data_IF_428347883874
#
_entry.id   IF_428347883874
#
_cell.length_a   1.000
_cell.length_b   1.000
_cell.length_c   1.000
_cell.angle_alpha   90.00
_cell.angle_beta   90.00
_cell.angle_gamma   90.00
#
_symmetry.space_group_name_H-M   'P 1'
#
loop_
_entity.id
_entity.type
_entity.pdbx_description
1 polymer ?
#
# COMPACT_ATOMS: atom_id res chain seq x y z
N UNK A 1 2.23 29.87 4.77
CA UNK A 1 2.04 28.69 5.52
C UNK A 1 3.57 27.72 4.83
N UNK A 2 4.69 27.37 5.68
CA UNK A 2 5.71 27.14 5.59
C UNK A 2 6.16 25.88 5.89
N UNK A 3 6.00 24.58 4.88
CA UNK A 3 6.67 23.52 5.09
C UNK A 3 7.80 23.64 5.18
N UNK A 4 8.31 22.75 6.21
CA UNK A 4 9.59 22.98 6.70
C UNK A 4 10.49 21.69 6.12
N UNK A 5 11.82 21.65 5.42
CA UNK A 5 12.21 20.68 4.40
C UNK A 5 12.28 19.75 5.59
N UNK A 6 11.93 18.46 4.22
CA UNK A 6 11.37 17.10 4.51
C UNK A 6 11.99 15.91 5.62
N UNK A 7 10.91 16.21 6.68
CA UNK A 7 10.87 14.74 7.49
C UNK A 7 10.06 13.85 6.60
N UNK A 8 11.76 12.87 6.68
CA UNK A 8 11.64 11.58 6.20
C UNK A 8 10.30 10.79 6.97
N UNK A 9 9.12 10.86 5.78
CA UNK A 9 7.96 10.43 6.84
C UNK A 9 8.03 9.07 7.08
N UNK A 10 9.33 8.24 6.43
CA UNK A 10 9.12 6.53 6.67
C UNK A 10 10.58 6.58 7.24
N UNK A 11 10.87 5.51 7.66
CA UNK A 11 12.28 4.51 8.35
C UNK A 11 12.71 3.38 7.78
N UNK A 12 13.67 3.26 6.58
CA UNK A 12 14.24 1.99 5.53
C UNK A 12 15.03 1.01 6.63
N UNK A 13 14.76 -0.05 7.22
CA UNK A 13 15.36 -0.87 7.77
C UNK A 13 15.99 -2.27 7.01
N UNK A 14 17.29 -2.50 7.08
CA UNK A 14 17.37 -3.89 6.49
C UNK A 14 16.70 -5.43 7.20
N UNK A 15 16.72 -6.05 6.48
CA UNK A 15 15.86 -7.45 7.07
C UNK A 15 17.42 -8.50 7.74
N UNK A 16 17.66 -8.43 9.08
CA UNK A 16 18.87 -9.45 9.37
C UNK A 16 18.08 -10.75 10.35
N UNK A 17 16.96 -11.31 10.06
CA UNK A 17 16.06 -12.34 10.52
C UNK A 17 17.04 -13.66 9.31
N UNK A 18 17.28 -14.25 10.32
CA UNK A 18 18.66 -15.64 9.64
C UNK A 18 17.40 -16.17 8.90
N UNK A 19 16.22 -16.50 8.90
CA UNK A 19 15.21 -17.58 7.97
C UNK A 19 14.97 -16.55 6.70
N UNK A 20 15.02 -15.66 7.11
CA UNK A 20 14.76 -14.54 5.79
C UNK A 20 15.79 -14.26 4.69
N UNK A 21 16.80 -14.57 5.38
CA UNK A 21 18.47 -14.23 4.85
C UNK A 21 18.86 -15.72 4.34
N UNK A 22 18.71 -16.69 4.66
CA UNK A 22 18.48 -18.47 4.63
C UNK A 22 17.57 -18.50 3.22
N UNK A 23 16.38 -18.44 2.66
CA UNK A 23 15.08 -18.25 2.04
C UNK A 23 15.49 -17.60 0.88
N UNK A 24 15.69 -16.62 1.38
CA UNK A 24 15.87 -15.28 0.30
C UNK A 24 16.96 -15.78 -1.21
N UNK A 25 18.06 -16.59 -0.85
CA UNK A 25 19.03 -16.36 -1.34
C UNK A 25 18.75 -18.01 -2.50
N UNK A 26 17.71 -18.35 -2.17
CA UNK A 26 16.88 -19.63 -3.00
C UNK A 26 16.12 -19.39 -3.75
N UNK A 27 15.39 -17.74 -3.72
CA UNK A 27 14.21 -17.70 -4.37
C UNK A 27 14.77 -16.21 -5.18
N UNK A 28 15.76 -15.66 -5.24
CA UNK A 28 16.04 -14.66 -5.77
C UNK A 28 15.17 -13.53 -5.80
N UNK A 29 14.26 -13.15 -4.57
CA UNK A 29 13.71 -12.05 -4.22
C UNK A 29 14.69 -11.31 -2.76
N UNK A 30 15.50 -11.03 -3.60
CA UNK A 30 16.55 -9.68 -2.74
C UNK A 30 15.79 -8.52 -2.62
N UNK A 31 14.83 -8.08 -2.70
CA UNK A 31 14.09 -6.44 -3.13
C UNK A 31 13.53 -6.22 -2.13
N UNK A 32 13.71 -6.82 -0.80
CA UNK A 32 12.40 -6.57 0.54
C UNK A 32 13.37 -6.00 1.36
N UNK A 33 12.91 -5.01 2.15
CA UNK A 33 13.45 -3.92 3.62
C UNK A 33 12.21 -3.88 4.34
N UNK A 34 12.46 -3.34 5.74
CA UNK A 34 11.32 -2.97 5.89
C UNK A 34 11.29 -1.80 6.74
N UNK A 35 9.92 -1.18 6.26
CA UNK A 35 9.41 0.40 6.19
C UNK A 35 8.24 0.44 7.58
N UNK A 36 9.13 1.89 8.04
CA UNK A 36 8.20 2.18 9.29
C UNK A 36 7.62 3.30 9.59
N UNK A 37 6.26 3.77 9.19
CA UNK A 37 6.28 5.17 9.23
C UNK A 37 6.76 5.99 10.88
N UNK A 38 6.95 7.42 10.63
CA UNK A 38 7.91 8.10 11.40
C UNK A 38 7.16 9.16 12.09
N UNK A 39 6.10 9.59 11.13
CA UNK A 39 4.81 10.78 11.29
C UNK A 39 3.72 10.42 11.02
N UNK A 40 2.48 10.81 12.30
CA UNK A 40 1.33 10.78 11.69
C UNK A 40 0.58 11.59 12.70
N UNK A 41 1.26 12.78 12.76
CA UNK A 41 0.19 13.51 13.81
C UNK A 41 -1.37 13.33 13.41
N UNK A 42 -1.54 13.44 12.38
CA UNK A 42 -2.85 13.15 11.56
C UNK A 42 -3.84 11.88 11.64
N UNK A 43 -2.93 11.20 12.70
CA UNK A 43 -4.10 9.41 12.85
C UNK A 43 -4.60 10.33 13.66
N UNK A 44 -5.70 9.72 13.82
CA UNK A 44 -6.96 10.12 14.94
C UNK A 44 -6.73 8.92 16.23
N UNK A 45 -5.50 8.48 16.43
CA UNK A 45 -5.26 7.34 17.56
C UNK A 45 -4.27 7.73 18.36
N UNK A 46 -4.72 7.77 19.36
CA UNK A 46 -3.91 8.06 20.96
C UNK A 46 -2.50 7.49 20.82
N UNK A 47 -1.56 7.59 20.99
CA UNK A 47 -0.46 6.90 20.51
C UNK A 47 -0.34 5.43 19.67
N UNK A 48 -0.26 6.36 18.66
CA UNK A 48 0.20 5.10 17.49
C UNK A 48 1.80 4.76 17.37
N UNK A 49 2.33 3.41 17.46
CA UNK A 49 3.56 3.59 17.51
C UNK A 49 3.33 2.10 16.60
N UNK A 50 3.52 2.22 15.25
CA UNK A 50 3.17 0.80 14.83
C UNK A 50 4.70 -0.06 14.50
N UNK A 51 4.46 -1.24 14.03
CA UNK A 51 5.80 -2.00 13.83
C UNK A 51 6.75 -1.34 12.36
N UNK A 52 7.20 -1.87 12.17
CA UNK A 52 8.34 -1.89 10.92
C UNK A 52 7.37 -2.85 10.05
N UNK A 53 7.14 -2.49 8.70
CA UNK A 53 6.40 -4.41 7.59
C UNK A 53 7.34 -4.15 6.79
N UNK A 54 7.11 -5.67 5.87
CA UNK A 54 7.76 -6.02 4.92
C UNK A 54 7.35 -5.06 3.85
N UNK A 55 8.36 -4.42 2.83
CA UNK A 55 8.00 -4.05 1.44
C UNK A 55 9.12 -4.31 0.47
N UNK A 56 8.97 -4.03 -0.64
CA UNK A 56 10.20 -4.33 -1.38
C UNK A 56 10.80 -3.03 -1.60
N UNK A 57 11.90 -2.83 -1.68
CA UNK A 57 12.80 -1.82 -2.03
C UNK A 57 12.56 -0.43 -2.77
N UNK A 58 11.20 -0.93 -3.52
CA UNK A 58 10.71 0.13 -4.66
C UNK A 58 9.59 0.77 -4.32
N UNK A 59 9.28 0.76 -3.01
CA UNK A 59 8.66 1.33 -2.07
C UNK A 59 9.07 3.22 -1.87
N UNK A 60 10.13 3.41 -1.45
CA UNK A 60 11.19 4.67 -2.03
C UNK A 60 10.81 5.30 -3.19
N UNK A 61 10.36 4.81 -4.01
CA UNK A 61 10.06 5.38 -5.35
C UNK A 61 8.76 6.32 -5.69
N UNK A 62 7.90 5.60 -4.74
CA UNK A 62 6.67 6.21 -5.32
C UNK A 62 6.32 6.48 -3.63
N UNK A 63 6.97 6.81 -2.25
CA UNK A 63 6.60 7.13 -1.28
C UNK A 63 5.89 8.95 -1.32
N UNK A 64 6.84 9.83 -2.02
CA UNK A 64 6.47 11.30 -2.23
C UNK A 64 5.38 11.33 -3.02
N UNK A 65 5.09 10.26 -3.87
CA UNK A 65 3.51 10.41 -4.77
C UNK A 65 2.36 10.00 -3.93
N UNK A 66 2.65 8.88 -3.10
CA UNK A 66 1.27 8.76 -2.38
C UNK A 66 1.39 9.25 -0.77
N UNK A 67 2.13 10.19 -0.39
CA UNK A 67 1.83 11.00 0.49
C UNK A 67 1.77 12.41 0.15
N UNK A 68 1.14 13.20 -1.06
CA UNK A 68 1.13 13.89 -2.06
C UNK A 68 -0.13 13.56 -2.56
N UNK A 69 -0.20 12.28 -2.66
CA UNK A 69 -1.94 11.89 -3.71
C UNK A 69 -3.20 12.88 -2.51
N UNK A 70 -3.99 13.43 -3.58
CA UNK A 70 -5.05 13.93 -3.17
C UNK A 70 -5.98 12.80 -3.05
N UNK A 71 -6.60 12.63 -2.15
CA UNK A 71 -7.71 12.02 -1.46
C UNK A 71 -8.89 13.08 -1.58
N UNK A 72 -10.42 12.11 -2.39
CA UNK A 72 -11.50 13.10 -2.94
C UNK A 72 -12.04 12.45 -1.84
N UNK A 73 -13.54 13.06 -1.62
CA UNK A 73 -14.25 12.62 -0.80
C UNK A 73 -15.58 11.30 -1.34
N UNK A 74 -15.57 10.90 -2.46
CA UNK A 74 -16.04 9.94 -3.02
C UNK A 74 -15.34 8.99 -3.17
N UNK A 75 -13.42 8.90 -2.89
CA UNK A 75 -13.22 7.59 -2.99
C UNK A 75 -13.42 6.23 -2.08
N UNK A 76 -13.40 5.10 -3.23
CA UNK A 76 -13.75 3.85 -2.26
C UNK A 76 -12.34 3.24 -1.71
N UNK A 77 -11.98 3.13 -0.88
CA UNK A 77 -10.81 2.43 -0.39
C UNK A 77 -11.03 1.01 -0.66
N UNK A 78 -10.65 -0.38 -0.96
CA UNK A 78 -10.20 -1.63 -0.51
C UNK A 78 -9.09 -1.94 0.05
N UNK A 79 -8.86 -2.06 1.67
CA UNK A 79 -7.69 -2.62 1.94
C UNK A 79 -7.68 -3.34 3.18
N UNK A 80 -6.78 -4.10 2.53
CA UNK A 80 -6.85 -5.47 3.49
C UNK A 80 -5.46 -6.19 3.74
N UNK A 81 -5.12 -7.11 4.80
CA UNK A 81 -3.70 -7.66 4.72
C UNK A 81 -3.64 -8.85 3.32
N UNK A 82 -2.48 -9.37 2.68
CA UNK A 82 -2.39 -9.61 1.54
C UNK A 82 -3.16 -11.19 2.31
N UNK A 83 -3.99 -12.06 0.42
CA UNK A 83 -4.76 -12.78 0.72
C UNK A 83 -5.69 -12.97 1.32
N UNK A 84 -6.14 -12.04 1.98
CA UNK A 84 -7.08 -11.79 2.67
C UNK A 84 -9.00 -11.80 1.80
N UNK A 85 -8.79 -11.87 0.15
CA UNK A 85 -10.23 -11.89 -0.04
C UNK A 85 -10.15 -10.43 -1.26
N UNK A 86 -9.61 -9.76 -0.91
CA UNK A 86 -9.30 -8.33 -1.78
C UNK A 86 -9.79 -8.52 -2.68
N UNK A 87 -9.58 -9.72 -4.03
CA UNK A 87 -10.09 -8.83 -5.07
C UNK A 87 -11.84 -9.61 -5.54
N UNK A 88 -12.21 -10.04 -4.45
CA UNK A 88 -13.24 -10.83 -4.42
C UNK A 88 -14.13 -9.33 -3.84
N UNK A 89 -13.52 -8.58 -2.87
CA UNK A 89 -14.09 -7.74 -1.96
C UNK A 89 -14.40 -6.23 -2.97
N UNK A 90 -13.02 -5.75 -4.09
CA UNK A 90 -13.29 -5.02 -5.11
C UNK A 90 -14.12 -5.41 -6.48
N UNK A 91 -14.22 -6.43 -6.64
CA UNK A 91 -15.52 -6.87 -7.37
C UNK A 91 -16.90 -6.63 -7.45
N UNK A 92 -16.72 -6.80 -5.83
CA UNK A 92 -18.29 -6.91 -5.12
C UNK A 92 -18.80 -5.18 -5.35
N UNK A 93 -17.26 -4.53 -4.89
CA UNK A 93 -17.35 -3.12 -4.84
C UNK A 93 -17.78 -2.55 -5.64
N UNK A 94 -17.23 -2.64 -6.72
CA UNK A 94 -17.37 -2.00 -8.13
C UNK A 94 -18.52 -2.46 -8.69
N UNK A 95 -19.10 -3.62 -8.47
CA UNK A 95 -20.30 -3.84 -9.42
C UNK A 95 -21.75 -2.99 -8.03
N UNK A 96 -21.28 -2.77 -7.18
CA UNK A 96 -22.52 -2.34 -6.17
C UNK A 96 -22.55 -0.66 -6.61
N UNK A 97 -21.02 -0.50 -7.27
CA UNK A 97 -21.09 1.15 -7.19
C UNK A 97 -21.36 1.18 -8.92
N UNK A 98 -21.71 0.36 -9.56
CA UNK A 98 -21.76 0.77 -10.72
C UNK A 98 -23.65 0.08 -10.93
N UNK A 99 -24.04 -0.06 -10.58
CA UNK A 99 -25.64 -0.31 -10.78
C UNK A 99 -25.48 -1.91 -11.35
N UNK A 100 -24.83 -2.81 -10.65
CA UNK A 100 -24.33 -4.00 -10.92
C UNK A 100 -23.77 -4.47 -12.35
N UNK A 101 -23.66 -3.38 -12.84
CA UNK A 101 -23.09 -3.78 -14.98
C UNK A 101 -21.92 -4.59 -14.38
N UNK A 102 -22.53 -6.50 -15.07
CA UNK A 102 -21.80 -7.28 -15.16
C UNK A 102 -21.02 -7.16 -16.47
N UNK A 103 -21.61 -6.65 -17.13
CA UNK A 103 -21.10 -6.41 -19.20
C UNK A 103 -19.93 -5.83 -18.77
N UNK A 104 -19.77 -4.22 -18.31
CA UNK A 104 -18.67 -3.98 -18.25
C UNK A 104 -17.67 -4.20 -17.23
N UNK A 105 -17.80 -4.87 -16.28
CA UNK A 105 -16.96 -5.68 -15.33
C UNK A 105 -16.40 -6.81 -15.73
N UNK A 106 -16.93 -7.85 -16.99
CA UNK A 106 -16.58 -8.55 -17.44
C UNK A 106 -15.02 -8.06 -18.71
N UNK A 107 -15.30 -6.66 -19.01
CA UNK A 107 -14.75 -6.42 -20.35
C UNK A 107 -13.41 -5.62 -19.77
N UNK A 108 -13.97 -5.05 -18.74
CA UNK A 108 -12.55 -4.41 -18.26
C UNK A 108 -11.69 -4.93 -17.23
N UNK A 109 -10.78 -4.99 -17.09
CA UNK A 109 -9.72 -5.53 -15.97
C UNK A 109 -10.03 -5.17 -14.67
N UNK A 110 -9.53 -5.56 -13.95
CA UNK A 110 -9.75 -5.25 -12.42
C UNK A 110 -8.76 -4.24 -11.81
N UNK A 111 -7.65 -4.28 -12.75
CA UNK A 111 -6.62 -3.34 -12.29
C UNK A 111 -6.52 -2.27 -13.05
N UNK A 112 -7.44 -1.79 -13.84
CA UNK A 112 -8.05 -0.40 -14.74
C UNK A 112 -9.18 -0.11 -14.17
N UNK A 113 -10.00 -0.68 -12.90
CA UNK A 113 -10.74 -0.73 -12.23
C UNK A 113 -10.68 0.03 -10.82
N UNK A 114 -9.32 -0.54 -10.33
CA UNK A 114 -9.11 -0.38 -9.36
C UNK A 114 -7.55 -0.65 -9.03
N UNK A 115 -6.74 0.77 -9.30
CA UNK A 115 -5.41 1.05 -9.11
C UNK A 115 -4.85 0.59 -7.68
N UNK A 116 -3.53 0.13 -7.50
CA UNK A 116 -2.97 -0.35 -6.96
C UNK A 116 -1.40 0.72 -6.22
N UNK A 117 -2.13 1.14 -5.33
CA UNK A 117 -1.31 1.88 -4.38
C UNK A 117 0.32 1.47 -4.28
N UNK A 118 0.45 0.30 -4.47
CA UNK A 118 1.74 -0.20 -3.70
C UNK A 118 2.64 -0.54 -5.07
N UNK A 119 2.14 -0.42 -6.25
CA UNK A 119 2.54 -1.16 -6.96
C UNK A 119 3.73 0.15 -8.30
N UNK A 120 3.26 1.19 -7.84
CA UNK A 120 4.07 2.47 -8.64
C UNK A 120 3.75 2.28 -9.96
#
# INVERSE_FOLDING_TARGET
NFRAAGIMSFEYIEIDDPTFLATNKERAEEDYLLVRAKTASDVPIEKWDPPAYCFTTRFSRYEEELLNMKVKSDDIWVASYPKSGTTWSQEMVWLICNDLDFDRAKSESLRTRFPFLEYG
#
